data_IF_034043273016
#
_entry.id   IF_034043273016
#
_cell.length_a   1.000
_cell.length_b   1.000
_cell.length_c   1.000
_cell.angle_alpha   90.00
_cell.angle_beta   90.00
_cell.angle_gamma   90.00
#
_symmetry.space_group_name_H-M   'P 1'
#
loop_
_entity.id
_entity.type
_entity.pdbx_description
1 polymer ?
#
# COMPACT_ATOMS: atom_id res chain seq x y z
N UNK A 1 -34.13 -26.58 -9.90
CA UNK A 1 -34.04 -25.13 -9.70
C UNK A 1 -34.41 -24.25 -10.69
N UNK A 2 -35.16 -23.59 -10.46
CA UNK A 2 -35.99 -22.32 -11.57
C UNK A 2 -35.27 -21.94 -12.24
N UNK A 3 -34.96 -21.67 -13.20
CA UNK A 3 -34.31 -21.31 -14.31
C UNK A 3 -34.00 -19.61 -14.29
N UNK A 4 -34.86 -18.74 -14.39
CA UNK A 4 -35.09 -17.74 -13.53
C UNK A 4 -34.30 -17.50 -12.36
N UNK A 5 -33.90 -18.21 -11.43
CA UNK A 5 -33.04 -17.64 -10.50
C UNK A 5 -31.80 -18.45 -10.70
N UNK A 6 -31.66 -19.56 -11.81
CA UNK A 6 -30.11 -19.75 -12.27
C UNK A 6 -29.79 -18.30 -13.03
N UNK A 7 -30.54 -17.36 -13.92
CA UNK A 7 -30.46 -16.33 -14.75
C UNK A 7 -30.06 -15.18 -13.98
N UNK A 8 -30.60 -14.87 -12.89
CA UNK A 8 -30.67 -13.72 -11.62
C UNK A 8 -29.25 -13.98 -11.12
N UNK A 9 -29.26 -14.95 -10.38
CA UNK A 9 -27.77 -15.10 -9.60
C UNK A 9 -26.56 -14.71 -11.24
N UNK A 10 -26.57 -15.26 -12.04
CA UNK A 10 -25.38 -14.82 -13.09
C UNK A 10 -25.28 -13.56 -13.55
N UNK A 11 -26.98 -12.79 -13.25
CA UNK A 11 -26.26 -11.45 -13.49
C UNK A 11 -25.94 -10.62 -12.39
N UNK A 12 -26.37 -11.43 -11.07
CA UNK A 12 -25.59 -10.83 -9.57
C UNK A 12 -24.19 -10.37 -9.47
N UNK A 13 -23.93 -12.05 -9.91
CA UNK A 13 -22.47 -12.21 -10.25
C UNK A 13 -21.65 -11.58 -11.07
N UNK A 14 -22.06 -10.97 -12.18
CA UNK A 14 -21.56 -9.97 -12.90
C UNK A 14 -21.36 -9.11 -12.77
N UNK A 15 -22.36 -8.14 -11.79
CA UNK A 15 -22.24 -7.21 -11.26
C UNK A 15 -21.57 -7.04 -10.04
N UNK A 16 -21.18 -8.18 -8.95
CA UNK A 16 -19.96 -8.17 -8.21
C UNK A 16 -18.85 -7.91 -9.36
N UNK A 17 -18.67 -8.82 -10.27
CA UNK A 17 -17.27 -9.08 -10.66
C UNK A 17 -17.38 -8.12 -11.43
N UNK A 18 -17.98 -6.67 -11.68
CA UNK A 18 -17.85 -5.40 -12.62
C UNK A 18 -17.14 -4.77 -11.26
N UNK A 19 -18.13 -4.69 -10.23
CA UNK A 19 -17.44 -4.07 -8.78
C UNK A 19 -16.07 -3.79 -7.89
N UNK A 20 -15.62 -5.31 -8.27
CA UNK A 20 -14.94 -5.99 -7.84
C UNK A 20 -13.27 -4.58 -7.59
N UNK A 21 -13.04 -4.15 -8.48
CA UNK A 21 -12.22 -2.72 -8.65
C UNK A 21 -12.40 -1.80 -7.81
N UNK A 22 -13.43 -1.60 -7.96
CA UNK A 22 -14.18 -0.52 -6.87
C UNK A 22 -14.06 -0.80 -5.20
N UNK A 23 -14.34 -2.18 -5.13
CA UNK A 23 -14.32 -2.61 -4.07
C UNK A 23 -13.16 -2.52 -3.08
N UNK A 24 -12.34 -3.01 -4.43
CA UNK A 24 -10.51 -3.56 -3.95
C UNK A 24 -9.78 -2.15 -3.25
N UNK A 25 -10.41 -0.88 -4.45
CA UNK A 25 -9.68 0.34 -3.95
C UNK A 25 -10.05 1.05 -3.16
N UNK A 26 -11.69 0.60 -2.60
CA UNK A 26 -12.44 0.98 -1.17
C UNK A 26 -11.30 0.11 -0.21
N UNK A 27 -11.85 -1.23 -0.31
CA UNK A 27 -10.99 -1.60 1.19
C UNK A 27 -9.50 -1.17 1.17
N UNK A 28 -8.94 -1.45 0.11
CA UNK A 28 -7.04 -0.85 0.19
C UNK A 28 -7.18 0.31 1.07
N UNK A 29 -7.96 1.84 0.54
CA UNK A 29 -8.08 2.70 1.11
C UNK A 29 -8.20 2.91 2.62
N UNK A 30 -9.10 2.05 2.85
CA UNK A 30 -9.76 1.38 4.05
C UNK A 30 -8.81 1.16 5.17
N UNK A 31 -8.41 -0.35 4.77
CA UNK A 31 -7.19 -0.75 5.09
C UNK A 31 -6.04 0.37 5.22
N UNK A 32 -5.41 1.38 4.59
CA UNK A 32 -4.80 2.00 4.78
C UNK A 32 -4.60 2.33 5.98
N UNK A 33 -5.89 3.13 5.87
CA UNK A 33 -6.43 4.25 7.14
C UNK A 33 -5.72 3.65 8.62
N UNK A 34 -6.12 2.20 9.34
CA UNK A 34 -6.03 1.35 9.82
C UNK A 34 -3.89 1.17 9.97
N UNK A 35 -3.35 1.01 8.74
CA UNK A 35 -2.28 0.83 8.65
C UNK A 35 -1.24 2.07 9.63
N UNK A 36 -2.14 3.46 8.91
CA UNK A 36 -2.06 4.78 9.30
C UNK A 36 -2.13 5.36 10.83
N UNK A 37 -2.11 4.29 11.70
CA UNK A 37 -3.09 4.33 13.24
C UNK A 37 -1.79 3.76 14.05
N UNK A 38 -1.65 4.78 14.32
CA UNK A 38 -0.20 5.28 14.88
C UNK A 38 0.71 3.69 16.00
N UNK A 39 0.19 2.56 15.94
CA UNK A 39 0.37 1.41 16.42
C UNK A 39 1.19 0.33 15.48
N UNK A 40 1.15 0.94 14.66
CA UNK A 40 1.32 -0.82 13.09
C UNK A 40 2.83 0.24 12.54
N UNK A 41 3.70 -0.22 12.36
CA UNK A 41 5.31 0.82 12.45
C UNK A 41 5.79 0.24 11.20
N UNK A 42 4.55 -0.15 9.84
CA UNK A 42 4.73 -0.26 8.68
C UNK A 42 5.26 1.15 8.22
N UNK A 43 5.57 1.91 8.13
CA UNK A 43 5.33 3.34 7.92
C UNK A 43 6.12 3.56 6.65
N UNK A 44 5.75 3.83 5.54
CA UNK A 44 6.70 4.33 4.57
C UNK A 44 6.83 3.59 3.23
N UNK A 45 6.14 2.73 2.90
CA UNK A 45 6.60 2.33 1.40
C UNK A 45 5.05 2.67 0.93
N UNK A 46 5.28 3.29 -0.46
CA UNK A 46 4.34 3.91 -1.07
C UNK A 46 3.08 2.45 -1.47
N UNK A 47 2.04 3.42 -1.76
CA UNK A 47 0.85 1.76 -2.37
C UNK A 47 1.07 2.43 -3.72
N UNK A 48 1.61 3.19 -4.24
CA UNK A 48 1.67 3.77 -5.94
C UNK A 48 3.14 3.65 -6.31
N UNK A 49 3.52 2.68 -6.79
CA UNK A 49 4.97 2.59 -7.47
C UNK A 49 5.31 3.54 -8.63
N UNK A 50 4.59 4.06 -9.27
CA UNK A 50 4.83 5.08 -10.37
C UNK A 50 5.54 5.45 -10.44
N UNK A 51 6.91 5.61 -10.85
CA UNK A 51 8.29 6.39 -10.99
C UNK A 51 8.52 6.52 -9.91
N UNK A 52 8.69 5.67 -8.69
CA UNK A 52 9.14 6.14 -6.99
C UNK A 52 10.02 4.53 -6.99
N UNK A 53 10.67 4.67 -6.47
CA UNK A 53 11.93 3.36 -6.10
C UNK A 53 12.20 3.58 -4.84
N UNK A 54 11.77 2.52 -4.01
CA UNK A 54 12.49 2.26 -2.67
C UNK A 54 13.35 1.36 -2.03
N UNK A 55 14.27 1.71 -1.29
CA UNK A 55 15.55 0.73 -1.07
C UNK A 55 15.36 0.64 0.12
N UNK A 56 15.15 -0.83 0.66
CA UNK A 56 15.20 -1.16 2.21
C UNK A 56 16.62 -1.45 2.37
N UNK A 57 17.70 -1.19 3.62
CA UNK A 57 18.41 -1.52 3.82
C UNK A 57 18.12 -1.84 5.29
N UNK A 58 18.71 -2.78 5.95
CA UNK A 58 19.03 -3.41 7.14
C UNK A 58 20.10 -2.96 7.95
N UNK A 59 19.83 -1.82 8.56
CA UNK A 59 21.06 -1.56 9.51
C UNK A 59 20.94 -2.32 11.09
N UNK A 60 22.32 -3.43 11.51
CA UNK A 60 21.63 -3.93 12.78
C UNK A 60 22.18 -3.32 13.96
N UNK A 61 21.14 -3.30 14.98
CA UNK A 61 20.90 -2.12 15.95
C UNK A 61 22.70 -2.23 17.04
N UNK A 62 23.37 -2.70 16.40
CA UNK A 62 24.71 -2.97 17.33
C UNK A 62 25.47 -2.44 16.13
N UNK A 63 25.16 -2.13 14.76
CA UNK A 63 25.80 -1.48 13.24
C UNK A 63 25.42 -0.51 12.60
N UNK A 64 24.54 0.61 13.31
CA UNK A 64 23.81 1.65 12.93
C UNK A 64 24.62 2.60 11.74
N UNK A 65 24.09 2.57 11.04
CA UNK A 65 24.88 4.01 10.10
C UNK A 65 24.32 5.37 10.01
N UNK A 66 25.62 5.97 10.07
CA UNK A 66 25.50 7.38 10.87
C UNK A 66 24.60 8.49 9.58
N UNK A 67 24.84 7.91 9.04
CA UNK A 67 23.82 8.99 7.46
C UNK A 67 22.44 8.43 7.47
N UNK A 68 22.11 7.17 8.09
CA UNK A 68 20.84 6.79 7.63
C UNK A 68 20.14 6.21 8.92
N UNK A 69 20.22 6.80 10.41
CA UNK A 69 20.37 6.33 11.28
C UNK A 69 18.76 6.63 11.67
N UNK A 70 18.29 7.83 10.90
CA UNK A 70 16.83 8.31 11.16
C UNK A 70 15.26 7.55 10.84
N UNK A 71 15.90 6.22 10.52
CA UNK A 71 14.96 5.34 10.25
C UNK A 71 14.30 5.48 8.38
N UNK A 72 14.07 6.51 7.92
CA UNK A 72 14.07 7.24 6.74
C UNK A 72 14.37 7.99 5.84
N UNK A 73 14.51 8.18 4.80
CA UNK A 73 15.30 9.08 4.16
C UNK A 73 14.64 9.41 3.30
N UNK A 74 14.50 10.65 2.67
CA UNK A 74 13.75 10.51 0.89
C UNK A 74 14.75 11.19 0.53
N UNK A 75 15.51 10.53 -0.43
CA UNK A 75 16.07 10.64 -1.68
C UNK A 75 15.30 11.64 -2.92
N UNK A 76 15.61 13.32 -3.33
CA UNK A 76 15.56 13.63 -4.29
C UNK A 76 15.55 12.66 -5.88
N UNK A 77 14.99 13.14 -7.30
CA UNK A 77 15.74 12.69 -8.25
C UNK A 77 16.85 12.87 -8.61
N UNK A 78 17.73 14.31 -8.14
CA UNK A 78 19.01 15.00 -8.00
C UNK A 78 20.45 14.13 -7.16
N UNK A 79 19.71 13.14 -6.45
CA UNK A 79 20.31 12.63 -5.04
C UNK A 79 20.26 13.67 -3.92
N UNK A 80 19.94 14.25 -4.00
CA UNK A 80 19.89 15.48 -2.89
C UNK A 80 18.81 14.95 -1.82
N UNK A 81 19.39 15.11 -0.46
CA UNK A 81 18.12 14.98 0.68
C UNK A 81 17.01 15.79 0.78
N UNK A 82 16.29 15.00 0.77
CA UNK A 82 14.52 16.10 0.41
C UNK A 82 14.04 15.90 1.75
N UNK A 83 14.01 15.24 2.30
CA UNK A 83 13.21 15.18 4.02
C UNK A 83 13.95 13.40 5.01
N UNK A 84 14.04 13.77 5.83
CA UNK A 84 14.20 12.85 7.06
C UNK A 84 12.93 12.62 8.21
N UNK A 85 12.69 11.99 8.91
CA UNK A 85 11.74 11.44 10.16
C UNK A 85 11.96 11.95 11.30
#
# INVERSE_FOLDING_TARGET
>A
MSDKARSLSLVLLLLVLISLPFLQDRVNREAAKFVSDNESAHDGLPIEWKDKQVICIFFPFDHPHVEFSSGVTMIGPDGVVIGVN
#
